data_IF_191245399815
#
_entry.id   IF_191245399815
#
_cell.length_a   1.000
_cell.length_b   1.000
_cell.length_c   1.000
_cell.angle_alpha   90.00
_cell.angle_beta   90.00
_cell.angle_gamma   90.00
#
_symmetry.space_group_name_H-M   'P 1'
#
loop_
_entity.id
_entity.type
_entity.pdbx_description
1 polymer ?
#
# COMPACT_ATOMS: atom_id res chain seq x y z
N UNK A 1 0.88 53.45 0.78
CA UNK A 1 0.11 52.43 1.13
C UNK A 1 0.36 51.61 0.95
N UNK A 2 0.98 50.50 1.35
CA UNK A 2 2.01 49.36 0.65
C UNK A 2 1.30 48.35 2.35
N UNK A 3 0.08 47.74 2.58
CA UNK A 3 0.34 46.95 4.02
C UNK A 3 -0.94 46.04 3.71
N UNK A 4 -0.80 45.50 2.16
CA UNK A 4 -2.29 44.78 1.73
C UNK A 4 -1.11 43.34 1.35
N UNK A 5 -0.06 43.37 1.37
CA UNK A 5 1.09 41.69 0.95
C UNK A 5 0.91 41.29 1.92
N UNK A 6 0.91 41.57 2.90
CA UNK A 6 1.82 40.73 4.46
C UNK A 6 0.90 40.11 5.26
N UNK A 7 -0.57 40.46 4.79
CA UNK A 7 -1.91 39.44 5.78
C UNK A 7 -1.62 38.56 5.46
N UNK A 8 -1.60 37.72 4.19
CA UNK A 8 -1.54 36.33 3.06
C UNK A 8 -0.98 35.72 3.72
N UNK A 9 0.33 36.13 4.36
CA UNK A 9 1.36 34.75 4.47
C UNK A 9 1.08 34.31 5.62
N UNK A 10 0.78 34.19 6.57
CA UNK A 10 0.70 33.59 8.19
C UNK A 10 -0.89 32.78 8.55
N UNK A 11 -2.03 33.25 8.27
CA UNK A 11 -3.08 32.53 8.47
C UNK A 11 -3.21 31.56 7.45
N UNK A 12 -3.24 32.04 6.31
CA UNK A 12 -3.20 30.86 5.47
C UNK A 12 -2.17 29.80 4.76
N UNK A 13 -0.96 30.12 5.59
CA UNK A 13 -0.31 28.97 5.85
C UNK A 13 -0.23 27.86 6.72
N UNK A 14 -0.76 28.80 8.44
CA UNK A 14 -1.35 28.08 9.71
C UNK A 14 -2.88 27.34 8.94
N UNK A 15 -3.68 27.64 8.55
CA UNK A 15 -4.42 26.81 7.80
C UNK A 15 -4.19 25.24 6.69
N UNK A 16 -3.36 26.10 6.18
CA UNK A 16 -2.71 24.82 4.90
C UNK A 16 -1.84 23.75 6.19
N UNK A 17 -1.03 24.10 6.87
CA UNK A 17 -0.40 23.58 8.06
C UNK A 17 -1.15 22.87 9.04
N UNK A 18 -2.50 22.89 9.40
CA UNK A 18 -3.48 22.49 10.10
C UNK A 18 -3.88 21.40 9.34
N UNK A 19 -4.37 21.60 7.77
CA UNK A 19 -5.08 20.69 6.88
C UNK A 19 -4.29 19.38 6.77
N UNK A 20 -2.87 19.73 6.40
CA UNK A 20 -1.97 18.66 6.14
C UNK A 20 -1.84 17.89 7.39
N UNK A 21 -1.64 18.67 8.59
CA UNK A 21 -1.31 17.50 10.13
C UNK A 21 -3.04 16.58 9.75
N UNK A 22 -4.17 17.10 10.29
CA UNK A 22 -5.32 16.49 9.90
C UNK A 22 -5.27 15.48 8.92
N UNK A 23 -5.14 15.65 7.77
CA UNK A 23 -5.31 14.45 6.89
C UNK A 23 -3.82 13.69 7.06
N UNK A 24 -3.01 13.97 7.71
CA UNK A 24 -1.96 12.51 8.22
C UNK A 24 -2.36 11.89 9.60
N UNK A 25 -3.42 12.73 10.02
CA UNK A 25 -4.28 11.79 11.32
C UNK A 25 -5.20 11.05 10.71
N UNK A 26 -5.31 11.68 10.25
CA UNK A 26 -6.61 10.63 9.40
C UNK A 26 -6.17 9.48 8.68
N UNK A 27 -5.01 9.73 7.89
CA UNK A 27 -4.24 8.40 7.65
C UNK A 27 -3.62 7.80 8.39
N UNK A 28 -3.08 7.80 9.72
CA UNK A 28 -2.39 7.50 10.38
C UNK A 28 -3.45 6.03 11.15
N UNK A 29 -4.57 6.68 11.48
CA UNK A 29 -6.09 5.96 11.54
C UNK A 29 -5.99 5.23 11.05
N UNK A 30 -7.04 5.59 9.83
CA UNK A 30 -7.03 4.62 8.56
C UNK A 30 -5.85 3.33 8.51
N UNK A 31 -4.16 3.80 8.78
CA UNK A 31 -3.52 2.38 9.00
C UNK A 31 -3.67 1.77 9.86
N UNK A 32 -4.65 2.13 11.23
CA UNK A 32 -4.27 0.84 13.19
C UNK A 32 -5.53 0.39 12.11
N UNK A 33 -6.45 0.11 11.03
CA UNK A 33 -7.24 -0.84 10.87
C UNK A 33 -6.40 -1.79 10.10
N UNK A 34 -5.43 -2.11 9.32
CA UNK A 34 -4.13 -2.78 8.36
C UNK A 34 -3.59 -3.44 9.73
N UNK A 35 -2.78 -4.69 9.44
CA UNK A 35 -2.59 -5.59 10.48
C UNK A 35 -0.57 -5.37 10.10
N UNK A 36 -0.56 -5.70 8.88
CA UNK A 36 0.73 -6.26 8.21
C UNK A 36 1.30 -4.64 7.33
N UNK A 37 0.52 -3.59 7.25
CA UNK A 37 0.47 -2.67 6.18
C UNK A 37 0.41 -1.39 6.79
N UNK A 38 0.88 -1.11 8.51
CA UNK A 38 0.45 -0.88 8.96
C UNK A 38 1.52 1.26 8.96
N UNK A 39 2.88 0.14 8.67
CA UNK A 39 3.66 1.00 8.73
C UNK A 39 4.49 1.27 7.41
N UNK A 40 4.97 1.90 7.33
CA UNK A 40 5.82 2.59 6.06
C UNK A 40 7.89 2.64 6.41
N UNK A 41 7.31 3.03 7.81
CA UNK A 41 8.96 2.99 8.33
C UNK A 41 9.27 1.88 8.62
N UNK A 42 10.43 1.55 8.44
CA UNK A 42 11.65 0.40 9.16
C UNK A 42 12.62 1.08 9.80
N UNK A 43 12.31 1.64 11.10
CA UNK A 43 13.14 2.59 11.76
C UNK A 43 14.94 2.22 11.97
N UNK A 44 15.22 1.17 11.49
CA UNK A 44 16.83 0.49 11.53
C UNK A 44 16.86 -0.50 12.80
N UNK A 45 17.78 -1.28 12.48
CA UNK A 45 17.73 -1.71 13.89
C UNK A 45 19.53 -1.68 14.04
N UNK A 46 19.62 -1.13 16.00
CA UNK A 46 20.40 -1.51 16.50
C UNK A 46 20.97 -2.52 17.13
N UNK A 47 21.09 -3.45 16.39
CA UNK A 47 21.15 -5.32 16.72
C UNK A 47 22.71 -4.78 17.61
N UNK A 48 23.26 -5.12 19.03
CA UNK A 48 24.42 -5.07 19.15
C UNK A 48 24.55 -6.77 19.46
N UNK A 49 24.84 -7.05 18.09
CA UNK A 49 25.17 -8.52 18.61
C UNK A 49 26.78 -9.07 17.81
N UNK A 50 27.40 -9.40 18.58
CA UNK A 50 29.05 -9.56 18.89
C UNK A 50 29.83 -10.01 17.80
N UNK A 51 29.60 -9.53 16.43
CA UNK A 51 30.31 -9.77 14.87
C UNK A 51 29.94 -8.52 14.09
N UNK A 52 30.26 -7.60 14.12
CA UNK A 52 30.67 -6.73 12.86
C UNK A 52 29.02 -5.97 12.81
N UNK A 53 29.18 -4.75 13.73
CA UNK A 53 27.69 -3.99 13.55
C UNK A 53 27.72 -3.42 12.26
N UNK A 54 26.76 -4.37 11.39
CA UNK A 54 25.70 -3.52 10.05
C UNK A 54 25.00 -2.31 10.52
N UNK A 55 24.71 -1.36 10.45
CA UNK A 55 24.28 0.04 10.64
C UNK A 55 22.94 0.23 9.39
N UNK A 56 22.01 -0.89 9.62
CA UNK A 56 21.28 -0.73 8.75
C UNK A 56 19.89 0.71 8.85
N UNK A 57 20.26 2.13 8.21
CA UNK A 57 19.44 2.85 8.34
C UNK A 57 18.42 3.10 8.40
N UNK A 58 17.16 3.76 8.68
CA UNK A 58 16.05 3.53 8.88
C UNK A 58 15.79 4.21 7.54
N UNK A 59 14.81 2.99 6.56
CA UNK A 59 14.79 2.71 5.29
C UNK A 59 12.80 2.74 5.22
N UNK A 60 12.15 3.80 4.36
CA UNK A 60 11.04 4.02 3.90
C UNK A 60 10.52 2.85 2.84
N UNK A 61 9.53 2.12 3.15
CA UNK A 61 8.58 0.79 2.47
C UNK A 61 7.75 1.30 2.10
N UNK A 62 7.31 1.99 1.01
CA UNK A 62 6.04 2.56 0.98
C UNK A 62 5.07 1.21 0.64
N UNK A 63 3.63 1.39 0.62
CA UNK A 63 2.61 -0.03 0.93
C UNK A 63 2.75 -0.44 -0.28
N UNK A 64 2.44 0.19 -1.47
CA UNK A 64 2.83 -0.42 -2.65
C UNK A 64 4.05 -1.88 -3.04
N UNK A 65 4.96 -1.68 -2.42
CA UNK A 65 5.86 -2.14 -2.05
C UNK A 65 5.66 -3.79 -1.18
N UNK A 66 5.41 -3.01 -0.22
CA UNK A 66 4.99 -3.95 0.95
C UNK A 66 3.66 -5.39 0.48
N UNK A 67 2.38 -4.90 -0.27
CA UNK A 67 1.61 -5.43 -1.19
C UNK A 67 1.91 -6.38 -2.20
N UNK A 68 2.92 -5.62 -3.19
CA UNK A 68 3.73 -6.24 -3.81
C UNK A 68 4.56 -7.70 -3.58
N UNK A 69 5.61 -7.61 -2.72
CA UNK A 69 6.00 -8.36 -2.24
C UNK A 69 5.25 -9.40 -1.33
N UNK A 70 4.27 -8.95 -0.79
CA UNK A 70 3.06 -10.33 -0.41
C UNK A 70 2.82 -10.92 -1.39
N UNK A 71 2.25 -10.33 -2.21
CA UNK A 71 1.46 -10.95 -3.53
C UNK A 71 2.64 -11.77 -4.42
N UNK A 72 4.17 -11.63 -4.34
CA UNK A 72 4.83 -12.38 -5.19
C UNK A 72 6.05 -13.17 -3.92
N UNK A 73 5.55 -13.29 -2.84
CA UNK A 73 5.97 -13.97 -1.72
C UNK A 73 5.89 -15.90 -2.17
N UNK A 74 7.02 -16.55 -2.36
CA UNK A 74 7.07 -17.82 -2.97
C UNK A 74 6.47 -18.93 -1.68
N UNK A 75 7.05 -18.21 -0.46
CA UNK A 75 6.04 -18.80 0.52
C UNK A 75 4.52 -18.96 0.87
N UNK A 76 3.72 -17.98 0.14
CA UNK A 76 2.27 -18.03 0.01
C UNK A 76 1.42 -17.92 2.07
N UNK A 77 2.16 -16.90 2.69
CA UNK A 77 1.42 -16.70 3.35
C UNK A 77 -0.28 -16.24 3.35
N UNK A 78 -0.96 -16.67 4.94
CA UNK A 78 -2.24 -16.27 4.13
C UNK A 78 -2.57 -14.49 4.81
N UNK A 79 -2.96 -13.92 3.14
CA UNK A 79 -2.85 -12.44 3.12
C UNK A 79 -4.07 -11.84 4.32
N UNK A 80 -3.49 -11.24 5.26
CA UNK A 80 -4.27 -10.95 6.11
C UNK A 80 -4.58 -9.65 6.05
N UNK A 81 -4.36 -8.62 5.15
CA UNK A 81 -4.88 -7.42 4.97
C UNK A 81 -5.17 -7.29 2.97
N UNK A 82 -5.20 -8.43 2.72
CA UNK A 82 -5.47 -8.36 1.24
C UNK A 82 -6.60 -9.88 1.27
N UNK A 83 -8.01 -9.30 1.19
CA UNK A 83 -9.25 -9.50 0.73
C UNK A 83 -9.75 -10.11 -0.23
N UNK A 84 -10.22 -11.10 -0.87
CA UNK A 84 -11.02 -12.05 -1.39
C UNK A 84 -12.44 -10.94 -1.56
N UNK A 85 -12.81 -10.72 -2.30
CA UNK A 85 -13.52 -10.60 -2.55
C UNK A 85 -14.84 -10.81 -3.86
N UNK A 86 -15.41 -11.88 -3.64
CA UNK A 86 -15.56 -12.66 -4.81
C UNK A 86 -17.74 -12.09 -5.01
N UNK A 87 -17.67 -10.77 -5.93
CA UNK A 87 -18.83 -10.03 -5.98
C UNK A 87 -20.00 -10.68 -6.76
N UNK A 88 -20.11 -12.37 -6.80
CA UNK A 88 -21.50 -12.90 -7.39
C UNK A 88 -22.11 -13.40 -6.47
N UNK A 89 -23.67 -14.06 -7.27
CA UNK A 89 -24.85 -14.65 -7.05
C UNK A 89 -24.48 -16.60 -6.88
N UNK A 90 -23.28 -17.02 -7.34
CA UNK A 90 -22.51 -18.10 -7.47
C UNK A 90 -21.72 -18.28 -6.28
N UNK A 91 -21.49 -17.18 -4.99
CA UNK A 91 -20.77 -17.56 -4.12
C UNK A 91 -22.03 -17.55 -3.05
N UNK A 92 -22.82 -17.11 -3.30
CA UNK A 92 -24.14 -17.18 -2.34
C UNK A 92 -24.79 -18.74 -2.29
N UNK A 93 -24.62 -18.96 -3.86
CA UNK A 93 -25.21 -20.71 -3.85
C UNK A 93 -23.76 -21.33 -3.41
N UNK A 94 -22.95 -21.13 -3.82
CA UNK A 94 -21.29 -21.78 -3.11
C UNK A 94 -21.58 -21.68 -1.29
N UNK A 95 -21.88 -20.76 -0.74
CA UNK A 95 -22.37 -20.80 0.78
C UNK A 95 -23.39 -21.55 1.24
N UNK A 96 -24.11 -21.92 0.58
CA UNK A 96 -25.38 -22.65 0.89
C UNK A 96 -25.13 -24.29 0.83
N UNK A 97 -24.30 -24.70 0.05
CA UNK A 97 -23.61 -25.81 -0.28
C UNK A 97 -22.50 -26.18 0.01
N UNK A 98 -21.48 -25.65 0.89
CA UNK A 98 -20.03 -25.49 1.02
C UNK A 98 -19.54 -25.08 2.21
N UNK A 99 -20.49 -25.12 3.41
CA UNK A 99 -20.20 -24.93 4.92
C UNK A 99 -19.11 -25.72 5.34
N UNK A 100 -18.26 -27.04 4.80
CA UNK A 100 -17.50 -27.65 4.83
C UNK A 100 -16.41 -27.69 3.94
N UNK A 101 -15.75 -27.34 3.47
CA UNK A 101 -14.47 -27.18 2.59
C UNK A 101 -13.65 -25.86 2.52
N UNK A 102 -12.50 -25.89 3.31
CA UNK A 102 -11.78 -24.86 3.03
C UNK A 102 -11.05 -25.05 1.08
N UNK A 103 -12.13 -23.79 0.78
CA UNK A 103 -11.43 -23.83 -0.72
C UNK A 103 -10.41 -22.85 -0.66
N UNK A 104 -9.04 -22.72 -1.02
CA UNK A 104 -8.35 -22.21 -0.92
C UNK A 104 -8.92 -21.08 -1.88
N UNK A 105 -9.14 -19.50 -1.14
CA UNK A 105 -9.29 -18.47 -1.70
C UNK A 105 -7.82 -18.29 -2.91
N UNK A 106 -8.19 -18.29 -4.22
CA UNK A 106 -7.39 -17.80 -5.11
C UNK A 106 -6.20 -16.68 -5.27
N UNK A 107 -4.65 -17.00 -5.14
CA UNK A 107 -4.22 -16.11 -4.39
C UNK A 107 -4.09 -15.29 -5.69
N UNK A 108 -3.84 -13.63 -5.51
CA UNK A 108 -3.23 -12.55 -6.39
C UNK A 108 -2.21 -12.75 -7.37
N UNK A 109 -1.33 -14.24 -7.52
CA UNK A 109 -0.30 -14.32 -8.15
C UNK A 109 -0.25 -15.94 -8.34
N UNK A 110 -1.55 -16.39 -8.41
CA UNK A 110 -2.01 -17.41 -9.46
C UNK A 110 -2.43 -17.19 -10.73
N UNK A 111 -2.13 -15.75 -10.88
CA UNK A 111 -2.55 -15.32 -12.18
C UNK A 111 -1.88 -14.78 -13.19
N UNK A 112 -1.44 -15.14 -14.34
CA UNK A 112 -0.31 -14.59 -15.02
C UNK A 112 -0.71 -13.08 -15.39
N UNK A 113 -1.31 -12.35 -14.62
CA UNK A 113 -2.23 -10.93 -15.37
C UNK A 113 -2.23 -10.35 -13.85
N UNK A 114 -1.45 -9.26 -13.28
CA UNK A 114 -2.00 -8.70 -12.14
C UNK A 114 -2.34 -7.01 -12.54
N UNK A 115 -3.54 -6.65 -11.53
CA UNK A 115 -4.15 -5.41 -11.92
C UNK A 115 -4.15 -4.68 -10.65
N UNK A 116 -3.36 -3.59 -10.95
CA UNK A 116 -3.29 -3.10 -9.61
C UNK A 116 -3.96 -1.15 -9.65
N UNK A 117 -5.08 -1.39 -9.08
CA UNK A 117 -5.78 -0.16 -9.36
C UNK A 117 -5.80 1.07 -7.89
N UNK A 118 -5.33 1.70 -7.65
CA UNK A 118 -4.91 3.08 -7.22
C UNK A 118 -5.74 3.93 -7.15
N UNK A 119 -6.68 4.91 -5.77
CA UNK A 119 -7.85 5.23 -5.74
C UNK A 119 -6.36 6.54 -4.76
N UNK A 120 -6.94 7.67 -5.21
CA UNK A 120 -5.71 8.79 -4.72
C UNK A 120 -4.63 9.19 -5.68
N UNK A 121 -4.18 8.54 -6.75
CA UNK A 121 -2.93 8.74 -7.51
C UNK A 121 -1.99 7.60 -7.09
N UNK A 122 -0.91 7.70 -7.97
CA UNK A 122 0.37 6.74 -7.96
C UNK A 122 1.22 7.44 -8.86
N UNK A 123 2.64 7.34 -8.34
CA UNK A 123 3.75 8.64 -8.75
C UNK A 123 4.31 7.02 -9.45
N UNK A 124 4.97 8.08 -11.07
CA UNK A 124 6.36 7.21 -11.58
C UNK A 124 6.97 6.07 -10.94
N UNK A 125 7.47 6.96 -9.57
CA UNK A 125 8.78 5.73 -9.09
C UNK A 125 7.94 4.43 -8.47
N UNK A 126 6.93 4.82 -7.95
CA UNK A 126 5.74 3.45 -7.54
C UNK A 126 5.40 2.86 -8.87
N UNK A 127 5.12 2.74 -9.83
CA UNK A 127 4.52 1.91 -11.29
C UNK A 127 6.03 1.68 -11.48
N UNK A 128 6.99 2.03 -11.71
CA UNK A 128 8.75 1.82 -11.34
C UNK A 128 8.98 0.80 -10.71
N UNK A 129 8.74 0.93 -9.37
CA UNK A 129 8.67 -0.18 -8.60
C UNK A 129 8.17 -1.27 -8.51
N UNK A 130 6.84 -1.38 -8.92
CA UNK A 130 5.84 -2.46 -9.06
C UNK A 130 6.39 -3.08 -10.25
N UNK A 131 6.68 -2.63 -11.32
CA UNK A 131 7.35 -3.38 -12.43
C UNK A 131 8.91 -4.00 -12.48
N UNK A 132 9.49 -3.80 -11.57
CA UNK A 132 10.98 -4.12 -11.78
C UNK A 132 10.21 -5.23 -10.76
N UNK A 133 9.87 -4.96 -9.57
CA UNK A 133 9.52 -6.17 -8.92
C UNK A 133 8.73 -7.29 -9.20
N UNK A 134 7.81 -7.01 -9.70
CA UNK A 134 7.21 -8.39 -10.56
C UNK A 134 8.00 -8.90 -11.30
N UNK A 135 9.01 -8.38 -12.51
CA UNK A 135 9.83 -8.91 -13.05
C UNK A 135 11.11 -9.38 -12.55
N UNK A 136 11.24 -8.97 -11.50
CA UNK A 136 12.32 -10.04 -10.72
C UNK A 136 11.94 -11.09 -9.94
N UNK A 137 10.85 -11.04 -9.66
CA UNK A 137 10.03 -12.07 -9.01
C UNK A 137 9.07 -13.19 -9.36
N UNK A 138 8.78 -12.85 -10.23
CA UNK A 138 7.69 -13.35 -11.08
C UNK A 138 7.97 -13.54 -12.34
N UNK A 139 8.87 -13.27 -13.67
CA UNK A 139 8.85 -12.86 -14.53
C UNK A 139 8.23 -13.53 -15.70
N UNK A 140 7.07 -14.27 -15.81
CA UNK A 140 5.94 -15.00 -16.18
C UNK A 140 4.31 -13.92 -15.91
N UNK A 141 4.78 -12.78 -15.11
CA UNK A 141 3.27 -12.59 -14.50
C UNK A 141 3.79 -10.90 -15.57
N UNK A 142 2.28 -10.42 -16.70
CA UNK A 142 2.28 -8.81 -16.47
C UNK A 142 1.50 -8.48 -15.54
N UNK A 143 1.72 -6.68 -15.53
CA UNK A 143 1.39 -6.34 -14.29
C UNK A 143 1.13 -5.25 -15.19
N UNK A 144 0.07 -4.52 -14.55
CA UNK A 144 -0.55 -3.15 -15.28
C UNK A 144 -1.29 -1.94 -13.83
N UNK A 145 -0.72 -1.32 -13.93
CA UNK A 145 -1.10 -0.06 -13.06
C UNK A 145 -2.00 1.14 -13.40
N UNK A 146 -3.30 1.22 -12.86
CA UNK A 146 -3.88 2.24 -12.96
C UNK A 146 -4.27 3.13 -11.74
N UNK A 147 -4.42 4.45 -11.97
CA UNK A 147 -5.10 5.40 -10.84
C UNK A 147 -6.13 6.20 -11.12
N UNK A 148 -6.98 6.89 -10.28
CA UNK A 148 -7.49 7.79 -10.28
C UNK A 148 -6.96 9.54 -10.46
N UNK A 149 -7.25 9.99 -11.56
CA UNK A 149 -6.43 11.46 -11.79
C UNK A 149 -7.60 12.35 -11.05
N UNK A 150 -7.45 12.82 -9.08
CA UNK A 150 -8.07 13.63 -9.39
C UNK A 150 -8.02 14.54 -9.30
N UNK A 151 -7.99 15.72 -10.20
CA UNK A 151 -7.95 17.39 -10.14
C UNK A 151 -8.66 17.54 -8.82
N UNK A 152 -8.26 17.92 -8.27
CA UNK A 152 -8.67 19.54 -7.33
C UNK A 152 -9.51 20.62 -8.21
N UNK A 153 -10.52 20.90 -8.00
CA UNK A 153 -10.89 21.85 -8.29
C UNK A 153 -10.04 23.30 -8.32
#
# INVERSE_FOLDING_TARGET
GCDSSLSLTSQKATDAVDSIFRSLGDIARARTHMKQFHSIHNPGSNTHQASGSLFSPASYKPLLKQVVEEICNPDRPDPVDIEHMSSGLTDLLKTGFSMFMKVNRPHPGDHPLLIIFMVGGVTVSEVKMVKDLVATRRPGTQVKTAANVQFLP
#
